data_IF_042342765959
#
_entry.id   IF_042342765959
#
_cell.length_a   1.000
_cell.length_b   1.000
_cell.length_c   1.000
_cell.angle_alpha   90.00
_cell.angle_beta   90.00
_cell.angle_gamma   90.00
#
_symmetry.space_group_name_H-M   'P 1'
#
loop_
_entity.id
_entity.type
_entity.pdbx_description
1 polymer ?
#
# COMPACT_ATOMS: atom_id res chain seq x y z
N UNK A 1 5.69 -12.19 6.40
CA UNK A 1 5.39 -10.04 6.07
C UNK A 1 4.00 -9.54 6.19
N UNK A 2 2.92 -9.56 5.63
CA UNK A 2 2.17 -9.06 6.57
C UNK A 2 1.54 -8.73 8.00
N UNK A 3 1.38 -9.61 8.70
CA UNK A 3 1.51 -9.45 9.81
C UNK A 3 2.30 -8.47 10.73
N UNK A 4 3.72 -8.29 10.10
CA UNK A 4 4.85 -7.40 10.46
C UNK A 4 4.46 -5.76 9.48
N UNK A 5 3.83 -5.86 8.33
CA UNK A 5 3.04 -4.57 7.94
C UNK A 5 2.24 -4.02 9.08
N UNK A 6 1.18 -4.50 9.77
CA UNK A 6 0.08 -4.40 10.57
C UNK A 6 0.70 -3.91 11.78
N UNK A 7 1.73 -4.72 12.10
CA UNK A 7 2.42 -3.88 14.08
C UNK A 7 3.59 -2.53 12.71
N UNK A 8 4.11 -2.65 12.28
CA UNK A 8 4.76 -1.34 11.83
C UNK A 8 3.65 -0.29 11.29
N UNK A 9 2.80 -0.27 10.78
CA UNK A 9 1.58 0.03 10.73
C UNK A 9 1.06 1.02 11.87
N UNK A 10 0.39 0.46 12.95
CA UNK A 10 0.09 0.46 14.44
C UNK A 10 1.33 1.51 14.86
N UNK A 11 2.41 1.08 15.48
CA UNK A 11 4.23 1.68 15.92
C UNK A 11 4.37 2.86 15.19
N UNK A 12 3.85 3.22 13.81
CA UNK A 12 3.80 4.54 12.70
C UNK A 12 3.01 5.59 13.17
N UNK A 13 1.68 5.26 13.43
CA UNK A 13 0.65 5.60 13.48
C UNK A 13 0.39 6.27 15.06
N UNK A 14 0.76 5.42 15.96
CA UNK A 14 0.86 6.30 17.31
C UNK A 14 1.93 7.54 17.65
N UNK A 15 2.71 7.75 16.34
CA UNK A 15 3.86 8.88 16.39
C UNK A 15 3.35 9.91 15.55
N UNK A 16 2.05 9.51 14.19
CA UNK A 16 2.06 10.87 13.26
C UNK A 16 0.58 10.72 13.40
N UNK A 17 -0.08 11.14 13.41
CA UNK A 17 -1.66 11.41 13.75
C UNK A 17 -1.96 11.89 12.19
N UNK A 18 -1.29 12.06 11.02
CA UNK A 18 -1.70 12.39 10.23
C UNK A 18 -1.77 10.71 8.75
N UNK A 19 -1.12 9.94 9.60
CA UNK A 19 -1.67 8.51 9.10
C UNK A 19 -2.42 8.59 8.82
N UNK A 20 -3.32 7.79 7.76
CA UNK A 20 -4.41 7.24 7.25
C UNK A 20 -4.37 5.81 7.02
N UNK A 21 -5.83 5.13 6.76
CA UNK A 21 -5.44 3.31 6.15
C UNK A 21 -6.86 3.58 5.41
N UNK A 22 -6.25 3.00 4.41
CA UNK A 22 -7.64 3.11 3.10
C UNK A 22 -7.26 1.48 2.63
N UNK A 23 -8.67 0.86 2.71
CA UNK A 23 -8.46 -0.65 2.19
C UNK A 23 -9.88 -0.82 1.41
N UNK A 24 -10.20 -1.80 0.30
CA UNK A 24 -11.67 -1.94 0.31
C UNK A 24 -12.25 -3.44 1.05
N UNK A 25 -11.44 -4.31 1.58
CA UNK A 25 -11.98 -5.23 2.23
C UNK A 25 -11.48 -5.36 3.91
N UNK A 26 -11.95 -5.83 4.93
CA UNK A 26 -11.02 -5.82 6.24
C UNK A 26 -10.69 -7.32 6.19
N UNK A 27 -9.12 -7.36 6.55
CA UNK A 27 -8.41 -8.05 7.33
C UNK A 27 -7.73 -8.18 8.33
N UNK A 28 -7.33 -9.32 8.79
CA UNK A 28 -6.77 -9.51 9.89
C UNK A 28 -5.95 -8.30 10.29
N UNK A 29 -4.77 -8.30 9.32
CA UNK A 29 -3.77 -7.30 10.24
C UNK A 29 -3.88 -5.66 10.22
N UNK A 30 -5.61 -5.19 10.12
CA UNK A 30 -5.58 -3.88 9.78
C UNK A 30 -6.52 -3.98 11.56
N UNK A 31 -6.79 -5.12 12.21
CA UNK A 31 -7.77 -5.19 13.56
C UNK A 31 -7.24 -3.85 13.94
N UNK A 32 -5.91 -4.50 14.30
CA UNK A 32 -5.32 -3.38 15.63
C UNK A 32 -5.70 -1.72 15.27
N UNK A 33 -5.12 -1.39 13.73
CA UNK A 33 -5.30 0.05 13.50
C UNK A 33 -6.63 0.29 13.70
N UNK A 34 -6.97 -0.56 13.16
CA UNK A 34 -9.10 0.04 13.35
C UNK A 34 -9.59 0.41 14.46
N UNK A 35 -9.12 -0.58 15.81
CA UNK A 35 -9.55 -0.44 17.36
C UNK A 35 -8.45 0.73 17.90
N UNK A 36 -7.41 1.05 17.62
CA UNK A 36 -6.64 2.07 17.82
C UNK A 36 -7.09 3.19 17.74
N UNK A 37 -7.61 3.20 16.39
CA UNK A 37 -7.67 4.57 15.63
C UNK A 37 -9.10 4.46 14.82
N UNK A 38 -10.35 4.59 15.11
CA UNK A 38 -11.11 4.36 14.52
C UNK A 38 -11.45 5.57 13.51
N UNK A 39 -11.32 6.70 14.05
CA UNK A 39 -11.78 7.60 13.06
C UNK A 39 -10.55 8.13 11.81
N UNK A 40 -9.92 7.16 11.73
CA UNK A 40 -8.11 7.62 10.89
C UNK A 40 -8.12 5.93 9.75
N UNK A 41 -8.98 5.54 9.66
CA UNK A 41 -9.12 4.33 8.49
C UNK A 41 -10.63 4.79 7.58
N UNK A 42 -10.46 4.49 6.49
CA UNK A 42 -11.63 4.26 5.39
C UNK A 42 -11.64 2.98 4.75
N UNK A 43 -12.89 2.71 4.42
CA UNK A 43 -13.25 1.20 3.61
C UNK A 43 -14.21 1.94 2.24
N UNK A 44 -13.37 1.89 0.86
CA UNK A 44 -13.87 2.12 -0.14
C UNK A 44 -14.70 1.10 -0.80
N UNK A 45 -14.72 -0.22 -0.23
CA UNK A 45 -15.12 -1.51 -1.01
C UNK A 45 -14.40 -1.61 -2.10
N UNK A 46 -14.97 -2.60 -3.30
CA UNK A 46 -14.15 -3.02 -3.91
C UNK A 46 -14.05 -1.85 -5.43
N UNK A 47 -13.57 -0.45 -4.72
CA UNK A 47 -13.82 0.57 -5.52
C UNK A 47 -12.20 1.01 -5.64
N UNK A 48 -11.29 0.59 -6.41
CA UNK A 48 -9.81 0.77 -6.18
C UNK A 48 -9.71 2.05 -6.58
N UNK A 49 -9.92 2.29 -8.16
CA UNK A 49 -9.88 3.72 -8.38
C UNK A 49 -9.65 4.44 -7.80
N UNK A 50 -11.15 4.66 -6.89
CA UNK A 50 -11.75 5.39 -5.94
C UNK A 50 -10.92 5.66 -4.73
N UNK A 51 -10.32 4.34 -4.31
CA UNK A 51 -9.87 4.97 -3.23
C UNK A 51 -8.14 5.30 -3.35
N UNK A 52 -7.36 4.96 -4.46
CA UNK A 52 -6.48 5.70 -5.00
C UNK A 52 -6.74 7.41 -5.23
N UNK A 53 -7.53 7.76 -6.27
CA UNK A 53 -7.80 9.10 -6.19
C UNK A 53 -8.05 9.89 -4.89
N UNK A 54 -8.84 8.69 -3.61
CA UNK A 54 -9.42 9.31 -2.67
C UNK A 54 -7.92 9.74 -1.42
N UNK A 55 -6.91 8.63 -1.54
CA UNK A 55 -5.55 8.89 -0.99
C UNK A 55 -4.82 10.47 -1.61
N UNK A 56 -4.82 10.06 -3.11
CA UNK A 56 -4.37 11.15 -3.14
C UNK A 56 -4.86 13.02 -2.81
N UNK A 57 -6.08 12.69 -2.99
CA UNK A 57 -7.25 13.73 -2.15
C UNK A 57 -6.58 14.41 -0.66
N UNK A 58 -6.53 12.82 0.25
CA UNK A 58 -6.14 13.45 1.52
C UNK A 58 -4.63 13.90 2.12
N UNK A 59 -3.42 12.96 0.60
CA UNK A 59 -2.20 13.56 0.94
C UNK A 59 -2.20 15.07 0.83
N UNK A 60 -3.19 15.89 -0.60
CA UNK A 60 -2.60 17.21 -0.89
C UNK A 60 -3.65 17.95 0.67
N UNK A 61 -3.86 17.47 1.22
CA UNK A 61 -4.94 18.25 2.63
C UNK A 61 -3.42 17.77 3.69
N UNK A 62 -2.26 17.29 3.60
CA UNK A 62 -1.75 17.44 4.25
C UNK A 62 -1.30 15.63 5.29
N UNK A 63 -2.63 15.18 5.13
CA UNK A 63 -2.46 13.33 5.54
C UNK A 63 -1.37 12.91 5.08
N UNK A 64 -1.16 11.72 5.29
CA UNK A 64 0.11 10.45 5.14
C UNK A 64 -0.89 9.13 4.99
N UNK A 65 -1.31 9.35 3.50
CA UNK A 65 -2.35 7.76 3.13
C UNK A 65 -1.88 6.78 2.92
N UNK A 66 -2.20 5.45 3.82
CA UNK A 66 -1.21 3.99 3.14
C UNK A 66 -2.63 3.42 2.91
N UNK A 67 -2.49 3.30 1.39
CA UNK A 67 -3.29 1.85 0.84
C UNK A 67 -2.89 0.59 0.92
N UNK A 68 -4.27 -0.06 1.22
CA UNK A 68 -3.59 -1.61 1.21
C UNK A 68 -4.54 -2.60 0.46
N UNK A 69 -3.95 -3.11 -0.26
CA UNK A 69 -4.98 -4.23 -1.13
C UNK A 69 -4.10 -5.48 -2.18
N UNK A 70 -4.42 -6.42 -2.21
CA UNK A 70 -4.15 -7.51 -3.34
C UNK A 70 -3.35 -6.82 -4.63
N UNK A 71 -1.97 -7.42 -4.98
CA UNK A 71 -1.03 -6.26 -5.98
C UNK A 71 -1.82 -6.14 -7.25
N UNK A 72 -2.34 -6.88 -7.95
CA UNK A 72 -2.97 -6.70 -9.20
C UNK A 72 -3.89 -5.78 -9.67
N UNK A 73 -4.84 -5.83 -7.80
CA UNK A 73 -6.04 -4.58 -7.57
C UNK A 73 -5.32 -3.31 -7.49
N UNK A 74 -4.39 -3.23 -6.42
CA UNK A 74 -3.75 -2.11 -6.03
C UNK A 74 -3.37 -1.54 -7.62
N UNK A 75 -2.27 -1.77 -8.40
CA UNK A 75 -1.65 -1.25 -9.48
C UNK A 75 -2.37 -1.68 -10.39
N UNK A 76 -2.82 -2.58 -11.01
CA UNK A 76 -3.04 -2.58 -12.57
C UNK A 76 -4.45 -2.07 -12.62
N UNK A 77 -5.18 -2.51 -12.23
CA UNK A 77 -6.36 -1.60 -11.81
C UNK A 77 -6.37 -0.41 -11.60
N UNK A 78 -5.92 0.71 -11.39
CA UNK A 78 -5.99 1.90 -11.03
C UNK A 78 -4.87 2.24 -10.99
N UNK A 79 -4.25 1.54 -12.31
CA UNK A 79 -2.75 2.30 -13.00
C UNK A 79 -2.69 3.58 -13.33
N UNK A 80 -3.95 4.14 -14.07
CA UNK A 80 -3.89 5.30 -14.82
C UNK A 80 -4.29 6.16 -13.10
N UNK A 81 -4.52 6.48 -12.11
CA UNK A 81 -4.91 6.84 -11.07
C UNK A 81 -3.57 7.28 -9.77
N UNK A 82 -2.79 6.05 -10.56
CA UNK A 82 -1.36 6.03 -9.41
C UNK A 82 -0.84 7.21 -10.42
N UNK A 83 -0.70 6.84 -11.43
CA UNK A 83 0.47 7.50 -12.53
C UNK A 83 -0.20 9.16 -12.11
N UNK A 84 -1.49 9.42 -12.49
CA UNK A 84 -1.72 10.90 -12.61
C UNK A 84 -1.90 12.01 -11.32
N UNK A 85 -2.50 10.78 -10.55
CA UNK A 85 -3.24 11.85 -8.81
C UNK A 85 -1.89 11.64 -8.16
N UNK A 86 -1.08 10.60 -7.90
CA UNK A 86 -0.14 9.94 -7.44
C UNK A 86 1.39 10.50 -7.66
N UNK A 87 1.66 9.88 -8.37
CA UNK A 87 2.82 10.01 -9.30
C UNK A 87 3.37 11.20 -9.88
N UNK A 88 2.67 11.60 -10.78
CA UNK A 88 3.12 13.22 -11.34
C UNK A 88 3.30 14.29 -10.13
N UNK A 89 2.25 14.17 -9.67
CA UNK A 89 2.18 14.72 -8.58
C UNK A 89 3.15 14.66 -7.04
N UNK A 90 3.93 13.80 -7.21
CA UNK A 90 5.18 13.39 -6.24
C UNK A 90 4.64 13.00 -4.84
N UNK A 91 3.42 13.03 -4.58
CA UNK A 91 2.67 12.89 -2.80
C UNK A 91 2.94 11.61 -2.19
N UNK A 92 2.82 12.15 -1.21
CA UNK A 92 3.64 10.93 0.22
C UNK A 92 2.16 10.05 0.23
N UNK A 93 1.95 9.04 -0.65
CA UNK A 93 1.05 8.14 -0.70
C UNK A 93 2.16 6.82 -0.78
N UNK A 94 1.60 5.71 0.35
CA UNK A 94 2.35 4.61 0.35
C UNK A 94 0.81 3.65 -0.25
N UNK A 95 1.59 2.77 -0.71
CA UNK A 95 0.77 1.97 -1.89
C UNK A 95 1.61 0.27 -1.32
N UNK A 96 0.76 -0.40 -0.29
CA UNK A 96 0.88 -1.69 0.14
C UNK A 96 0.54 -2.52 -0.58
N UNK A 97 0.69 -3.40 -1.73
CA UNK A 97 0.39 -4.49 -2.11
C UNK A 97 0.59 -5.62 -1.42
N UNK A 98 -0.12 -7.10 -1.59
CA UNK A 98 0.14 -8.22 -1.24
C UNK A 98 -0.39 -9.35 -2.36
N UNK A 99 0.46 -10.68 -2.35
CA UNK A 99 0.30 -11.43 -3.61
C UNK A 99 0.41 -12.96 -3.12
N UNK A 100 -0.50 -13.44 -2.15
CA UNK A 100 -0.50 -14.30 -1.33
C UNK A 100 -1.59 -15.60 -2.46
N UNK A 101 -2.28 -14.98 -3.17
CA UNK A 101 -3.23 -15.92 -4.12
C UNK A 101 -2.50 -16.30 -5.37
N UNK A 102 -1.28 -16.65 -5.39
CA UNK A 102 -1.51 -17.11 -6.83
C UNK A 102 -1.71 -17.87 -7.93
N UNK A 103 -2.79 -19.10 -6.92
CA UNK A 103 -3.23 -19.95 -7.63
C UNK A 103 -4.98 -19.84 -7.57
N UNK A 104 -5.65 -18.35 -7.35
CA UNK A 104 -6.70 -17.86 -7.83
C UNK A 104 -6.92 -17.36 -9.46
N UNK A 105 -6.14 -17.76 -9.74
CA UNK A 105 -6.18 -17.56 -11.38
C UNK A 105 -5.82 -16.23 -12.03
N UNK A 106 -5.66 -16.00 -13.05
CA UNK A 106 -4.67 -15.35 -14.02
C UNK A 106 -5.03 -13.81 -13.20
N UNK A 107 -6.52 -13.19 -12.67
CA UNK A 107 -6.67 -12.04 -12.00
C UNK A 107 -6.36 -11.59 -10.53
N UNK A 108 -5.61 -12.36 -10.25
CA UNK A 108 -4.80 -12.81 -8.88
C UNK A 108 -3.63 -12.50 -8.59
N UNK A 109 -2.93 -13.26 -9.99
CA UNK A 109 -1.62 -13.11 -9.99
C UNK A 109 -0.82 -11.97 -10.65
N UNK A 110 -0.04 -11.39 -9.59
CA UNK A 110 0.50 -9.85 -10.55
C UNK A 110 1.18 -10.43 -11.94
N UNK A 111 1.22 -10.19 -12.64
CA UNK A 111 2.18 -10.13 -13.95
C UNK A 111 3.50 -9.59 -13.83
N UNK A 112 4.09 -8.22 -13.72
CA UNK A 112 5.64 -8.60 -13.17
C UNK A 112 5.29 -7.01 -12.56
N UNK A 113 5.02 -7.20 -10.62
CA UNK A 113 4.96 -6.19 -9.75
C UNK A 113 6.33 -5.02 -10.32
N UNK A 114 7.31 -5.60 -10.02
CA UNK A 114 8.39 -4.67 -10.49
C UNK A 114 8.57 -4.14 -11.71
N UNK A 115 7.86 -4.52 -12.86
CA UNK A 115 7.81 -3.94 -14.11
C UNK A 115 7.18 -2.94 -14.20
N UNK A 116 5.90 -2.68 -13.72
CA UNK A 116 5.01 -2.32 -13.61
C UNK A 116 5.33 -0.64 -12.20
N UNK A 117 5.85 -0.91 -11.31
CA UNK A 117 6.46 -0.12 -10.33
C UNK A 117 7.70 0.90 -11.52
N UNK A 118 8.46 0.11 -11.99
CA UNK A 118 9.42 0.37 -13.20
C UNK A 118 8.70 1.91 -14.21
N UNK A 119 7.73 1.67 -14.54
CA UNK A 119 7.08 3.08 -15.09
C UNK A 119 6.56 4.21 -14.77
N UNK A 120 6.84 4.34 -13.60
CA UNK A 120 6.46 5.24 -12.70
C UNK A 120 7.75 5.98 -12.69
N UNK A 121 7.48 7.62 -12.33
CA UNK A 121 8.81 8.55 -12.34
C UNK A 121 9.37 8.96 -11.11
N UNK A 122 8.37 9.01 -10.29
CA UNK A 122 8.81 9.26 -8.74
C UNK A 122 8.25 8.41 -7.74
N UNK A 123 7.66 7.55 -8.25
CA UNK A 123 7.13 6.29 -6.87
C UNK A 123 8.51 5.69 -7.03
N UNK A 124 8.62 5.37 -5.40
CA UNK A 124 9.54 3.96 -5.12
C UNK A 124 9.48 3.17 -4.52
N UNK A 125 9.99 1.38 -5.83
CA UNK A 125 8.86 0.14 -5.12
C UNK A 125 10.54 -0.57 -4.66
N UNK A 126 9.39 -1.35 -3.56
CA UNK A 126 10.09 -1.97 -2.06
C UNK A 126 9.51 -3.32 -2.47
N UNK A 127 10.75 -4.61 -2.73
CA UNK A 127 10.35 -6.01 -2.87
C UNK A 127 10.49 -6.46 -1.48
N UNK A 128 9.85 -6.09 -0.51
CA UNK A 128 11.05 -7.10 1.24
C UNK A 128 10.84 -8.59 0.64
N UNK A 129 11.71 -9.44 1.11
CA UNK A 129 12.09 -10.71 1.64
C UNK A 129 11.01 -11.57 2.56
N UNK A 130 10.92 -10.68 3.71
CA UNK A 130 10.99 -11.36 4.93
C UNK A 130 10.13 -10.33 5.88
N UNK A 131 9.99 -10.57 6.94
CA UNK A 131 9.10 -9.00 7.98
C UNK A 131 10.25 -8.32 8.42
N UNK A 132 11.89 -8.77 8.81
CA UNK A 132 12.60 -8.01 8.55
C UNK A 132 12.94 -6.79 7.87
N UNK A 133 13.12 -7.15 6.45
CA UNK A 133 12.94 -6.37 5.41
C UNK A 133 11.49 -5.28 5.29
N UNK A 134 10.85 -6.00 5.38
CA UNK A 134 8.75 -5.18 5.42
C UNK A 134 9.20 -4.45 6.51
N UNK A 135 9.87 -4.24 7.63
CA UNK A 135 9.91 -3.27 8.78
C UNK A 135 10.64 -2.21 8.13
N UNK A 136 11.84 -2.48 7.55
CA UNK A 136 12.82 -1.47 6.99
C UNK A 136 11.95 -0.86 5.77
N UNK A 137 11.67 -1.56 5.02
CA UNK A 137 10.77 -0.56 3.98
C UNK A 137 9.95 -0.50 4.19
N UNK A 138 9.01 -0.32 5.15
CA UNK A 138 7.87 0.72 5.63
C UNK A 138 8.30 1.40 6.05
N UNK A 139 9.74 1.83 7.23
CA UNK A 139 10.11 2.61 7.78
C UNK A 139 10.69 3.87 6.81
N UNK A 140 11.86 3.57 5.78
CA UNK A 140 11.94 3.96 4.66
C UNK A 140 10.88 4.64 4.06
N UNK A 141 10.15 4.15 3.33
CA UNK A 141 8.76 5.03 2.50
C UNK A 141 8.34 5.53 3.58
N UNK A 142 7.92 6.05 4.44
CA UNK A 142 7.39 6.72 5.41
C UNK A 142 8.35 8.12 5.56
N UNK A 143 10.11 8.04 5.79
CA UNK A 143 10.53 8.64 5.82
C UNK A 143 11.13 9.60 4.34
N UNK A 144 10.73 9.42 3.26
CA UNK A 144 11.78 10.03 2.22
C UNK A 144 10.15 11.01 1.68
N UNK A 145 9.43 11.07 2.36
CA UNK A 145 7.79 11.59 1.85
C UNK A 145 7.25 11.82 0.94
N UNK A 146 8.08 11.03 -0.64
CA UNK A 146 7.64 10.93 -1.35
C UNK A 146 6.92 9.64 -1.84
N UNK A 147 6.12 9.29 -3.33
CA UNK A 147 5.15 7.90 -3.26
C UNK A 147 5.85 6.78 -3.09
N UNK A 148 5.36 5.84 -2.75
CA UNK A 148 6.28 4.44 -2.21
C UNK A 148 4.88 3.58 -2.76
N UNK A 149 5.61 2.08 -3.30
CA UNK A 149 4.90 1.00 -3.49
C UNK A 149 5.57 -0.12 -2.53
N UNK A 150 5.03 -0.86 -1.84
CA UNK A 150 5.73 -1.87 -1.28
C UNK A 150 4.77 -3.07 -1.59
N UNK A 151 5.43 -4.02 -1.84
CA UNK A 151 4.63 -5.24 -2.83
C UNK A 151 5.49 -6.84 -1.48
N UNK A 152 4.04 -7.22 -0.81
CA UNK A 152 4.70 -8.20 0.28
C UNK A 152 3.70 -9.20 -0.17
N UNK A 153 4.70 -10.42 0.17
CA UNK A 153 4.26 -11.82 0.12
C UNK A 153 4.15 -13.04 1.21
N UNK A 154 3.50 -14.12 0.92
CA UNK A 154 3.62 -15.03 2.00
C UNK A 154 5.32 -15.30 2.17
N UNK A 155 5.75 -15.46 3.16
CA UNK A 155 6.88 -16.16 3.56
C UNK A 155 7.23 -17.30 2.66
N UNK A 156 8.24 -17.66 1.33
CA UNK A 156 8.62 -18.43 0.61
C UNK A 156 8.09 -18.75 -0.99
N UNK A 157 7.53 -17.60 -1.18
CA UNK A 157 7.02 -17.24 -2.25
C UNK A 157 8.04 -16.82 -3.37
N UNK A 158 7.83 -17.05 -4.48
CA UNK A 158 8.58 -16.12 -5.58
C UNK A 158 7.93 -15.27 -5.87
N UNK A 159 8.74 -13.95 -6.42
CA UNK A 159 8.07 -13.15 -7.14
C UNK A 159 7.87 -12.96 -8.47
N UNK A 160 6.81 -12.63 -8.83
CA UNK A 160 6.09 -12.26 -10.13
C UNK A 160 6.27 -11.57 -10.64
#
# INVERSE_FOLDING_TARGET
MRKQFGKTLVDLAEKDERITLLFGDVEQEMKEFIQKFPDRYYNTGLCEQTMISMAAGMALEGLRPIVYSITPFLIERPFEQIKIDIDEQNLPVILIGFADYPTHGPTHRPLNAEGLVALFKNITGYFPRNSDETKKAMIDAYLIGSPAIISLKKDGLPFF
#
